data_IF_969129618932
#
_entry.id   IF_969129618932
#
_cell.length_a   1.000
_cell.length_b   1.000
_cell.length_c   1.000
_cell.angle_alpha   90.00
_cell.angle_beta   90.00
_cell.angle_gamma   90.00
#
_symmetry.space_group_name_H-M   'P 1'
#
loop_
_entity.id
_entity.type
_entity.pdbx_description
1 polymer ?
#
# COMPACT_ATOMS: atom_id res chain seq x y z
N UNK A 1 -15.65 2.12 10.22
CA UNK A 1 -14.15 1.72 10.53
C UNK A 1 -13.71 1.35 8.48
N UNK A 2 -12.44 1.73 8.57
CA UNK A 2 -11.56 1.04 7.20
C UNK A 2 -11.27 -0.08 7.10
N UNK A 3 -11.79 -1.22 6.45
CA UNK A 3 -11.31 -2.42 6.41
C UNK A 3 -10.31 -2.50 5.02
N UNK A 4 -9.29 -3.64 4.87
CA UNK A 4 -8.61 -3.75 3.79
C UNK A 4 -8.81 -5.17 3.37
N UNK A 5 -9.31 -5.47 2.32
CA UNK A 5 -9.45 -6.83 1.77
C UNK A 5 -8.84 -6.66 0.45
N UNK A 6 -7.52 -7.93 0.78
CA UNK A 6 -6.65 -8.57 -0.15
C UNK A 6 -6.94 -9.95 -0.66
N UNK A 7 -7.05 -10.13 -2.06
CA UNK A 7 -7.25 -11.12 -2.89
C UNK A 7 -6.25 -11.20 -4.25
N UNK A 8 -6.13 -13.01 -4.20
CA UNK A 8 -5.09 -13.26 -4.97
C UNK A 8 -5.32 -12.89 -6.57
N UNK A 9 -5.10 -12.36 -7.71
CA UNK A 9 -5.19 -11.92 -8.76
C UNK A 9 -4.92 -12.86 -9.57
N UNK A 10 -5.15 -13.15 -10.93
CA UNK A 10 -4.20 -13.68 -12.61
C UNK A 10 -4.60 -13.23 -13.20
N UNK A 11 -4.10 -12.11 -13.59
CA UNK A 11 -3.95 -11.22 -14.93
C UNK A 11 -3.53 -12.40 -15.96
N UNK A 12 -3.95 -12.04 -17.45
CA UNK A 12 -3.08 -13.06 -18.63
C UNK A 12 -1.63 -12.22 -19.31
N UNK A 13 -0.93 -12.75 -19.36
CA UNK A 13 0.49 -12.26 -20.04
C UNK A 13 0.03 -10.55 -20.59
N UNK A 14 -0.69 -10.41 -21.24
CA UNK A 14 -1.10 -9.28 -22.01
C UNK A 14 -1.26 -7.90 -21.25
N UNK A 15 -2.07 -8.58 -19.78
CA UNK A 15 -2.31 -7.64 -18.97
C UNK A 15 -1.45 -7.52 -18.04
N UNK A 16 -0.45 -8.46 -17.80
CA UNK A 16 0.58 -8.24 -16.88
C UNK A 16 1.69 -7.45 -17.92
N UNK A 17 1.57 -7.29 -19.05
CA UNK A 17 2.76 -6.77 -19.43
C UNK A 17 2.15 -5.07 -19.50
N UNK A 18 0.50 -4.53 -19.50
CA UNK A 18 -0.24 -3.33 -19.85
C UNK A 18 0.06 -3.02 -18.28
N UNK A 19 0.14 -3.93 -17.12
CA UNK A 19 0.13 -3.10 -15.74
C UNK A 19 1.75 -3.00 -15.57
N UNK A 20 2.81 -3.69 -16.02
CA UNK A 20 4.46 -3.43 -15.98
C UNK A 20 4.55 -2.01 -16.73
N UNK A 21 4.07 -1.95 -17.75
CA UNK A 21 4.30 -0.42 -18.60
C UNK A 21 3.72 0.39 -17.61
N UNK A 22 2.23 1.00 -17.31
CA UNK A 22 1.85 1.11 -16.21
C UNK A 22 2.55 2.03 -15.26
N UNK A 23 3.13 0.62 -14.55
CA UNK A 23 4.16 0.79 -13.43
C UNK A 23 5.29 1.38 -13.39
N UNK A 24 6.58 1.21 -15.31
CA UNK A 24 6.66 1.66 -15.45
C UNK A 24 6.76 3.16 -15.85
N UNK A 25 5.93 3.70 -16.35
CA UNK A 25 5.29 5.51 -17.14
C UNK A 25 4.69 6.08 -15.08
N UNK A 26 4.23 5.03 -14.28
CA UNK A 26 3.78 5.73 -12.98
C UNK A 26 5.39 6.44 -12.66
N UNK A 27 6.20 5.37 -12.21
CA UNK A 27 7.90 5.38 -12.13
C UNK A 27 8.30 6.56 -12.47
N UNK A 28 8.02 6.80 -13.69
CA UNK A 28 8.43 8.40 -14.51
C UNK A 28 7.92 9.52 -14.02
N UNK A 29 6.66 9.37 -14.16
CA UNK A 29 5.91 10.39 -13.88
C UNK A 29 6.14 11.26 -11.88
N UNK A 30 6.68 9.58 -11.37
CA UNK A 30 6.64 10.08 -9.90
C UNK A 30 8.12 10.73 -10.05
N UNK A 31 9.48 10.35 -10.72
CA UNK A 31 10.34 10.98 -10.80
C UNK A 31 10.43 12.19 -11.55
N UNK A 32 9.70 12.26 -12.75
CA UNK A 32 9.42 13.71 -13.20
C UNK A 32 9.05 14.79 -12.02
N UNK A 33 7.84 14.63 -11.67
CA UNK A 33 7.55 15.76 -10.12
C UNK A 33 8.48 15.86 -9.21
N UNK A 34 9.46 14.58 -8.89
CA UNK A 34 10.16 14.54 -7.46
C UNK A 34 11.00 15.71 -8.16
N UNK A 35 12.01 15.55 -9.32
CA UNK A 35 12.70 16.61 -9.62
C UNK A 35 12.15 18.19 -9.79
N UNK A 36 11.25 17.87 -10.24
CA UNK A 36 10.33 19.42 -10.49
C UNK A 36 10.39 20.29 -9.03
N UNK A 37 9.57 19.41 -8.38
CA UNK A 37 9.51 19.99 -7.01
C UNK A 37 10.61 19.93 -6.47
N UNK A 38 11.69 19.26 -7.03
CA UNK A 38 13.38 19.52 -5.85
C UNK A 38 13.72 21.25 -6.95
N UNK A 39 13.92 21.60 -7.79
CA UNK A 39 13.78 22.58 -8.62
C UNK A 39 13.36 23.59 -8.56
N UNK A 40 12.18 23.75 -8.12
CA UNK A 40 11.05 24.58 -7.44
C UNK A 40 11.41 25.34 -6.30
N UNK A 41 11.60 24.37 -5.15
CA UNK A 41 12.19 24.53 -4.02
C UNK A 41 13.50 24.88 -4.05
N UNK A 42 14.22 24.92 -4.59
CA UNK A 42 15.43 25.48 -4.61
C UNK A 42 15.59 26.72 -5.19
N UNK A 43 14.77 26.97 -6.46
CA UNK A 43 14.80 28.58 -7.01
C UNK A 43 13.75 29.78 -5.62
N UNK A 44 12.72 29.15 -5.28
CA UNK A 44 11.80 29.50 -4.55
C UNK A 44 11.92 29.47 -3.22
N UNK A 45 11.97 28.51 -2.61
CA UNK A 45 11.74 27.99 -0.80
C UNK A 45 10.91 27.23 -0.85
N UNK A 46 9.87 27.43 -1.62
CA UNK A 46 8.10 26.57 -1.21
C UNK A 46 8.02 25.40 -2.30
N UNK A 47 7.36 24.51 -1.45
CA UNK A 47 6.95 23.08 -1.86
C UNK A 47 5.44 22.89 -2.64
N UNK A 48 5.49 22.33 -4.05
CA UNK A 48 4.49 22.57 -4.70
C UNK A 48 3.01 21.51 -3.90
N UNK A 49 1.89 22.20 -4.63
CA UNK A 49 0.90 21.59 -3.53
C UNK A 49 0.44 20.64 -4.47
N UNK A 50 -0.85 20.08 -4.22
CA UNK A 50 -1.18 18.66 -5.09
C UNK A 50 -1.49 19.20 -6.34
N UNK A 51 -2.52 20.00 -6.13
CA UNK A 51 -3.35 21.17 -7.23
C UNK A 51 -1.92 21.55 -8.26
N UNK A 52 -0.78 21.86 -7.78
CA UNK A 52 0.54 21.95 -8.92
C UNK A 52 1.18 20.92 -9.53
N UNK A 53 0.99 19.80 -8.68
CA UNK A 53 1.78 18.57 -9.32
C UNK A 53 0.38 17.85 -10.66
N UNK A 54 -0.44 18.37 -10.01
CA UNK A 54 -1.65 17.86 -11.50
C UNK A 54 -1.41 18.62 -12.58
N UNK A 55 -1.70 20.00 -12.24
CA UNK A 55 -1.36 20.72 -13.45
C UNK A 55 -0.11 20.47 -14.07
N UNK A 56 1.16 19.96 -13.38
CA UNK A 56 2.15 19.23 -14.31
C UNK A 56 1.74 18.01 -14.65
N UNK A 57 1.62 17.44 -14.34
CA UNK A 57 0.59 16.15 -14.86
C UNK A 57 0.59 16.34 -16.57
N UNK A 58 -1.34 17.00 -16.08
CA UNK A 58 -1.60 17.42 -17.53
C UNK A 58 -0.89 17.85 -18.82
N UNK A 59 -0.01 18.82 -18.16
CA UNK A 59 1.26 19.89 -19.40
C UNK A 59 2.00 18.43 -19.57
N UNK A 60 2.75 17.16 -18.59
CA UNK A 60 3.26 16.29 -19.11
C UNK A 60 2.64 15.30 -20.21
N UNK A 61 1.26 15.04 -19.83
CA UNK A 61 0.53 13.73 -21.00
C UNK A 61 0.75 14.88 -22.03
N UNK A 62 0.70 16.08 -22.47
CA UNK A 62 0.26 16.80 -23.82
C UNK A 62 1.56 16.83 -24.39
N UNK A 63 3.10 16.68 -23.42
CA UNK A 63 4.14 16.88 -24.44
C UNK A 63 4.66 15.36 -24.89
N UNK A 64 4.32 14.30 -23.46
CA UNK A 64 4.42 12.96 -23.71
C UNK A 64 2.92 12.14 -23.98
N UNK A 65 2.42 11.59 -24.75
CA UNK A 65 0.95 10.81 -25.00
C UNK A 65 1.00 9.79 -24.37
N UNK A 66 2.41 8.80 -24.15
CA UNK A 66 2.40 8.03 -23.59
C UNK A 66 1.75 7.67 -22.26
N UNK A 67 1.97 8.53 -21.15
CA UNK A 67 1.11 8.83 -20.26
C UNK A 67 -0.42 8.35 -20.17
N UNK A 68 -0.78 8.76 -21.33
CA UNK A 68 -2.66 8.65 -21.50
C UNK A 68 -2.94 7.21 -21.40
N UNK A 69 -1.92 6.23 -21.44
CA UNK A 69 -1.93 4.60 -21.22
C UNK A 69 -2.54 4.75 -19.28
N UNK A 70 -1.93 5.62 -19.11
CA UNK A 70 -2.34 5.84 -17.11
C UNK A 70 -3.82 6.26 -17.21
N UNK A 71 -4.51 6.07 -16.17
CA UNK A 71 -6.19 6.15 -15.57
C UNK A 71 -5.70 7.70 -14.91
N UNK A 72 -6.30 8.84 -15.61
CA UNK A 72 -6.27 10.22 -14.53
C UNK A 72 -6.28 9.61 -12.79
N UNK A 73 -6.69 9.00 -12.58
CA UNK A 73 -6.99 8.47 -11.05
C UNK A 73 -5.82 7.90 -10.67
N UNK A 74 -5.34 7.12 -11.31
CA UNK A 74 -3.90 6.90 -10.69
C UNK A 74 -2.40 7.80 -10.77
N UNK A 75 -2.62 8.70 -12.11
CA UNK A 75 -1.95 10.22 -11.86
C UNK A 75 -1.74 10.73 -10.66
N UNK A 76 -3.02 11.27 -10.72
CA UNK A 76 -3.34 12.16 -9.20
C UNK A 76 -2.64 11.36 -7.88
N UNK A 77 -2.56 9.71 -8.23
CA UNK A 77 -2.46 9.15 -6.98
C UNK A 77 -0.97 8.95 -7.00
N UNK A 78 -0.33 8.90 -7.81
CA UNK A 78 1.03 9.49 -7.77
C UNK A 78 1.79 10.72 -7.28
N UNK A 79 0.94 11.44 -7.83
CA UNK A 79 1.12 13.20 -7.51
C UNK A 79 0.55 12.98 -5.68
N UNK A 80 -0.16 12.51 -5.11
CA UNK A 80 -0.30 11.91 -3.97
C UNK A 80 0.91 11.43 -3.33
N UNK A 81 0.98 10.22 -3.69
CA UNK A 81 1.99 9.82 -3.27
C UNK A 81 3.71 10.41 -3.23
N UNK A 82 4.01 11.61 -3.75
CA UNK A 82 5.06 12.45 -4.26
C UNK A 82 4.76 13.61 -3.02
N UNK A 83 3.22 14.36 -2.94
CA UNK A 83 2.99 15.24 -1.81
C UNK A 83 3.47 14.89 -0.25
N UNK A 84 2.57 13.43 0.04
CA UNK A 84 2.86 12.57 1.36
C UNK A 84 4.41 12.47 1.51
N UNK A 85 5.25 12.50 0.50
CA UNK A 85 6.80 12.21 1.12
C UNK A 85 7.13 13.62 1.34
N UNK A 86 6.86 14.73 0.64
CA UNK A 86 7.26 15.99 1.61
C UNK A 86 6.61 16.19 3.14
N UNK A 87 5.07 15.97 2.91
CA UNK A 87 4.52 15.80 4.10
C UNK A 87 5.09 15.52 5.00
N UNK A 88 5.30 14.02 4.85
CA UNK A 88 6.39 13.30 6.03
C UNK A 88 7.36 13.59 6.14
N UNK A 89 8.51 14.34 5.14
CA UNK A 89 9.26 15.18 5.60
C UNK A 89 9.71 15.95 6.57
N UNK A 90 8.70 17.10 6.20
CA UNK A 90 8.60 17.90 6.59
C UNK A 90 8.17 17.83 8.35
N UNK A 91 6.63 17.11 8.49
CA UNK A 91 6.59 16.70 9.66
C UNK A 91 7.84 15.97 10.64
N UNK A 92 8.93 15.10 10.28
CA UNK A 92 9.70 14.72 10.73
C UNK A 92 10.87 15.81 11.26
N UNK A 93 11.21 16.67 10.49
CA UNK A 93 12.30 17.90 10.62
C UNK A 93 11.18 18.83 12.13
N UNK A 94 9.79 18.94 12.08
CA UNK A 94 9.39 19.27 13.18
C UNK A 94 9.46 18.25 14.53
N UNK A 95 9.22 16.68 14.64
CA UNK A 95 9.44 16.35 15.38
C UNK A 95 10.72 15.73 15.96
N UNK A 96 11.64 15.95 14.87
CA UNK A 96 13.00 16.17 15.29
C UNK A 96 13.42 17.20 16.50
N UNK A 97 13.02 18.44 16.01
CA UNK A 97 13.20 20.06 16.70
C UNK A 97 12.31 19.85 18.06
N UNK A 98 11.84 19.30 18.18
CA UNK A 98 10.92 18.70 19.45
C UNK A 98 11.47 17.48 20.45
N UNK A 99 12.38 16.87 20.46
CA UNK A 99 13.58 16.19 20.58
C UNK A 99 13.22 14.84 20.28
N UNK A 100 12.23 14.62 19.41
CA UNK A 100 12.47 12.99 18.74
C UNK A 100 13.38 12.33 18.54
N UNK A 101 14.04 11.29 18.49
CA UNK A 101 15.30 10.25 18.08
C UNK A 101 14.42 9.95 16.65
N UNK A 102 14.74 10.91 15.94
CA UNK A 102 14.20 10.42 14.60
C UNK A 102 14.75 10.33 13.32
N UNK A 103 14.94 9.45 11.99
CA UNK A 103 16.26 9.88 11.02
C UNK A 103 15.29 10.69 10.57
N UNK A 104 16.00 11.47 9.56
CA UNK A 104 15.50 12.51 8.75
C UNK A 104 15.66 11.67 7.46
N UNK A 105 14.81 11.86 6.41
CA UNK A 105 15.35 11.04 5.26
C UNK A 105 13.84 11.63 4.41
N UNK A 106 14.69 12.64 2.98
CA UNK A 106 14.23 13.30 1.82
C UNK A 106 13.72 11.97 0.93
N UNK A 107 12.48 12.97 0.49
CA UNK A 107 11.97 11.84 -0.78
C UNK A 107 13.15 11.93 -1.57
N UNK A 108 13.58 10.53 -2.33
CA UNK A 108 13.88 10.15 -3.28
C UNK A 108 13.48 9.36 -4.45
N UNK A 109 14.30 9.59 -5.29
CA UNK A 109 14.03 9.44 -6.84
C UNK A 109 13.60 7.57 -6.86
N UNK A 110 12.57 6.93 -7.38
CA UNK A 110 11.81 5.48 -7.35
C UNK A 110 12.72 4.63 -8.53
N UNK A 111 13.29 3.69 -8.17
CA UNK A 111 13.62 2.60 -9.28
C UNK A 111 12.46 1.69 -9.63
N UNK A 112 11.55 1.63 -8.97
CA UNK A 112 10.47 0.81 -9.37
C UNK A 112 9.16 1.18 -8.66
N UNK A 113 8.17 0.89 -9.36
CA UNK A 113 6.73 1.45 -8.65
C UNK A 113 6.23 -0.16 -8.70
N UNK A 114 5.45 -0.69 -7.74
CA UNK A 114 5.29 -2.28 -7.25
C UNK A 114 3.81 -2.13 -7.58
N UNK A 115 2.82 -0.98 -7.71
CA UNK A 115 1.60 -0.88 -7.50
C UNK A 115 0.77 0.47 -8.16
N UNK A 116 -0.22 0.22 -8.85
CA UNK A 116 -1.25 1.03 -9.65
C UNK A 116 -2.52 1.33 -8.11
N UNK A 117 -2.86 2.08 -8.22
CA UNK A 117 -4.06 2.60 -6.73
C UNK A 117 -5.05 3.76 -8.11
N UNK A 118 -6.31 3.17 -8.00
CA UNK A 118 -7.47 3.51 -8.00
C UNK A 118 -8.00 4.06 -7.39
N UNK A 119 -7.79 5.60 -6.92
CA UNK A 119 -9.01 5.98 -5.44
C UNK A 119 -10.06 6.25 -6.79
N UNK A 120 -10.93 6.13 -5.44
CA UNK A 120 -12.84 6.47 -6.10
C UNK A 120 -13.47 5.69 -7.50
N UNK A 121 -12.82 5.98 -8.70
CA UNK A 121 -13.36 5.49 -10.11
C UNK A 121 -11.83 5.01 -10.52
N UNK A 122 -12.74 4.19 -11.25
CA UNK A 122 -11.64 3.43 -12.85
C UNK A 122 -11.31 1.89 -12.82
N UNK A 123 -12.03 1.18 -11.23
CA UNK A 123 -12.48 -0.06 -11.12
C UNK A 123 -14.09 -0.09 -10.78
N UNK A 124 -14.57 -1.55 -11.18
CA UNK A 124 -15.78 -2.22 -10.92
C UNK A 124 -15.27 -3.87 -10.70
N UNK A 125 -15.83 -4.23 -8.89
CA UNK A 125 -15.61 -5.34 -8.92
C UNK A 125 -16.83 -5.85 -9.15
N UNK A 126 -16.63 -7.27 -9.77
CA UNK A 126 -17.30 -8.04 -10.07
C UNK A 126 -17.76 -9.92 -9.35
N UNK A 127 -18.29 -11.11 -9.42
CA UNK A 127 -17.86 -11.89 -8.48
C UNK A 127 -16.70 -12.73 -8.25
N UNK A 128 -15.97 -12.64 -9.62
CA UNK A 128 -14.80 -13.36 -9.87
C UNK A 128 -14.05 -12.41 -10.90
N UNK A 129 -13.65 -11.32 -10.95
CA UNK A 129 -13.51 -10.32 -11.68
C UNK A 129 -13.28 -9.07 -11.27
N UNK A 130 -12.48 -8.14 -11.23
CA UNK A 130 -12.61 -6.70 -11.71
C UNK A 130 -11.97 -6.30 -12.79
N UNK A 131 -12.80 -5.66 -13.17
CA UNK A 131 -12.67 -4.53 -14.35
C UNK A 131 -11.54 -3.84 -13.89
N UNK A 132 -10.58 -3.13 -14.71
CA UNK A 132 -9.91 -2.25 -14.74
C UNK A 132 -9.99 -1.28 -15.97
N UNK A 133 -10.39 0.12 -15.34
CA UNK A 133 -9.52 1.01 -16.38
C UNK A 133 -8.22 1.31 -17.08
N UNK A 134 -7.97 1.00 -18.23
CA UNK A 134 -6.82 0.98 -19.24
C UNK A 134 -6.43 -0.42 -19.29
N UNK A 135 -6.72 -1.65 -18.48
CA UNK A 135 -6.27 -2.49 -18.22
C UNK A 135 -7.21 -4.07 -18.50
N UNK A 136 -8.49 -3.75 -18.77
CA UNK A 136 -9.58 -4.69 -18.39
C UNK A 136 -10.22 -5.62 -17.29
N UNK A 137 -10.83 -6.73 -17.54
CA UNK A 137 -11.25 -7.70 -16.65
C UNK A 137 -9.94 -8.63 -16.42
N UNK A 138 -9.62 -8.25 -15.00
CA UNK A 138 -8.67 -9.73 -14.38
C UNK A 138 -9.20 -10.72 -13.41
N UNK A 139 -9.08 -11.51 -13.53
CA UNK A 139 -9.90 -12.87 -12.92
C UNK A 139 -8.93 -12.57 -10.94
N UNK A 140 -9.77 -12.79 -10.02
CA UNK A 140 -8.89 -13.45 -8.67
C UNK A 140 -10.09 -13.99 -7.77
N UNK A 141 -8.83 -14.72 -6.74
CA UNK A 141 -9.55 -15.80 -5.80
C UNK A 141 -10.91 -14.65 -4.98
N UNK A 142 -11.84 -14.73 -5.37
CA UNK A 142 -12.89 -14.56 -3.86
C UNK A 142 -13.02 -15.43 -2.94
N UNK A 143 -12.55 -15.40 -2.24
CA UNK A 143 -12.42 -15.93 -0.70
C UNK A 143 -13.15 -15.65 0.58
N UNK A 144 -13.51 -14.26 0.21
CA UNK A 144 -14.73 -13.43 1.20
C UNK A 144 -15.43 -12.88 1.09
N UNK A 145 -16.59 -12.14 0.96
CA UNK A 145 -17.25 -11.45 0.65
C UNK A 145 -16.86 -9.82 1.08
N UNK A 146 -17.12 -8.97 0.45
CA UNK A 146 -16.54 -7.17 1.07
C UNK A 146 -18.17 -7.08 1.43
N UNK A 147 -18.04 -6.77 2.23
CA UNK A 147 -19.76 -6.12 2.96
C UNK A 147 -18.89 -4.28 3.12
N UNK A 148 -19.78 -3.62 2.61
CA UNK A 148 -19.52 -2.04 2.80
C UNK A 148 -19.10 -1.65 1.48
N UNK A 149 -19.15 -0.25 2.09
CA UNK A 149 -18.34 0.85 0.52
C UNK A 149 -17.26 0.53 -0.29
N UNK A 150 -17.09 0.41 -1.11
CA UNK A 150 -15.41 0.32 -2.07
C UNK A 150 -15.16 1.43 -2.05
N UNK A 151 -14.01 2.14 -1.80
CA UNK A 151 -13.49 3.12 -1.91
C UNK A 151 -12.15 3.04 -2.84
N UNK A 152 -11.39 2.61 -2.50
CA UNK A 152 -10.14 2.71 -3.64
C UNK A 152 -9.58 0.57 -3.89
N UNK A 153 -9.54 1.03 -4.90
CA UNK A 153 -8.44 -0.50 -5.16
C UNK A 153 -7.20 -0.04 -5.85
N UNK A 154 -6.63 -1.23 -5.26
CA UNK A 154 -5.04 -1.14 -5.88
C UNK A 154 -4.62 -2.71 -6.46
N UNK A 155 -3.93 -2.76 -7.20
CA UNK A 155 -3.40 -4.04 -7.61
C UNK A 155 -1.75 -3.83 -7.60
N UNK A 156 -0.96 -4.95 -6.93
CA UNK A 156 0.14 -4.75 -6.84
C UNK A 156 0.85 -5.95 -6.92
N UNK A 157 1.84 -6.06 -7.61
CA UNK A 157 2.76 -6.65 -7.77
C UNK A 157 3.84 -7.34 -6.79
N UNK A 158 3.99 -8.80 -6.02
CA UNK A 158 5.08 -9.06 -5.13
C UNK A 158 6.22 -9.10 -5.22
N UNK A 159 7.59 -9.46 -4.49
CA UNK A 159 8.71 -9.80 -5.29
C UNK A 159 9.11 -11.17 -6.07
N UNK A 160 7.97 -11.87 -5.35
CA UNK A 160 7.60 -13.73 -6.21
C UNK A 160 7.05 -13.65 -7.14
N UNK A 161 6.68 -12.06 -7.99
CA UNK A 161 5.96 -11.68 -9.41
C UNK A 161 4.34 -12.27 -8.94
N UNK A 162 3.99 -12.22 -8.08
CA UNK A 162 2.87 -12.62 -7.42
C UNK A 162 1.75 -11.67 -7.55
N UNK A 163 0.11 -11.37 -8.52
CA UNK A 163 -0.33 -10.32 -8.26
C UNK A 163 -1.38 -10.40 -7.33
N UNK A 164 -1.75 -9.10 -6.55
CA UNK A 164 -3.07 -9.22 -5.79
C UNK A 164 -3.67 -7.88 -5.91
N UNK A 165 -5.08 -7.82 -5.79
CA UNK A 165 -5.94 -6.83 -5.62
C UNK A 165 -6.36 -6.57 -4.31
N UNK A 166 -6.02 -5.41 -3.94
CA UNK A 166 -6.39 -5.01 -2.44
C UNK A 166 -7.61 -3.50 -2.52
N UNK A 167 -8.75 -4.46 -2.06
CA UNK A 167 -9.68 -3.14 -1.91
C UNK A 167 -10.08 -2.66 -0.53
N UNK A 168 -9.77 -1.25 -0.44
CA UNK A 168 -10.26 -0.35 0.90
C UNK A 168 -11.94 -0.12 0.73
N UNK A 169 -12.19 -0.74 2.03
CA UNK A 169 -13.79 -0.49 1.92
C UNK A 169 -14.22 0.19 3.43
N UNK A 170 -15.11 1.00 3.56
CA UNK A 170 -15.95 1.45 4.24
C UNK A 170 -16.86 1.17 4.95
N UNK A 171 -16.53 0.63 6.26
CA UNK A 171 -17.91 -0.09 6.73
C UNK A 171 -18.54 0.94 7.85
N UNK A 172 -19.78 1.29 8.01
CA UNK A 172 -20.88 1.22 9.00
C UNK A 172 -20.07 0.72 10.24
N UNK A 173 -19.86 1.32 11.67
CA UNK A 173 -19.14 0.93 12.78
C UNK A 173 -20.51 0.27 13.29
N UNK A 174 -20.53 -0.75 13.19
CA UNK A 174 -20.79 -2.30 14.04
C UNK A 174 -20.78 -2.21 15.34
N UNK A 175 -21.65 -1.67 16.30
CA UNK A 175 -21.71 -1.38 17.60
C UNK A 175 -20.97 -1.98 18.31
N UNK A 176 -19.91 -1.99 18.94
CA UNK A 176 -19.63 -3.17 20.47
C UNK A 176 -20.29 -3.95 21.03
N UNK A 177 -20.84 -4.78 20.35
CA UNK A 177 -21.73 -5.66 21.63
C UNK A 177 -20.82 -5.54 23.28
N UNK A 178 -21.76 -4.78 23.47
CA UNK A 178 -21.42 -4.63 25.48
C UNK A 178 -22.20 -6.21 25.81
N UNK A 179 -21.52 -7.15 26.22
CA UNK A 179 -21.72 -8.17 27.04
C UNK A 179 -21.90 -8.13 28.25
N UNK A 180 -21.93 -6.34 28.82
CA UNK A 180 -22.28 -6.18 30.04
C UNK A 180 -21.69 -6.68 31.36
N UNK A 181 -20.58 -7.34 31.38
CA UNK A 181 -19.21 -7.75 31.96
C UNK A 181 -18.20 -6.60 32.17
N UNK A 182 -17.93 -7.41 33.37
CA UNK A 182 -16.78 -5.83 33.98
C UNK A 182 -15.60 -5.98 32.83
N UNK A 183 -14.89 -5.19 32.78
CA UNK A 183 -13.81 -5.13 31.67
C UNK A 183 -12.58 -5.96 32.42
N UNK A 184 -12.21 -6.69 31.73
CA UNK A 184 -11.10 -7.57 32.37
C UNK A 184 -9.31 -6.78 31.60
N UNK A 185 -8.68 -7.33 32.46
CA UNK A 185 -7.67 -6.82 31.98
C UNK A 185 -6.66 -8.03 31.23
N UNK A 186 -6.12 -8.23 30.00
CA UNK A 186 -5.68 -9.30 29.43
C UNK A 186 -4.30 -9.23 29.47
N UNK A 187 -3.35 -9.96 30.28
CA UNK A 187 -2.05 -9.90 30.03
C UNK A 187 -1.28 -11.33 29.07
N UNK A 188 -1.05 -11.04 28.42
CA UNK A 188 0.23 -11.77 27.01
C UNK A 188 1.31 -12.56 27.46
N UNK A 189 1.09 -13.71 27.66
CA UNK A 189 2.29 -14.53 28.12
C UNK A 189 2.97 -15.39 27.59
N UNK A 190 4.48 -15.48 27.79
CA UNK A 190 5.18 -16.72 26.85
C UNK A 190 4.71 -18.11 28.11
N UNK A 191 4.47 -18.34 28.88
CA UNK A 191 3.75 -19.51 29.83
C UNK A 191 2.36 -19.71 29.52
N UNK A 192 1.75 -19.10 29.79
CA UNK A 192 0.22 -18.65 29.54
C UNK A 192 -0.20 -17.56 28.18
N UNK A 193 -0.80 -18.16 26.87
CA UNK A 193 -1.21 -17.52 25.77
C UNK A 193 -2.15 -16.05 26.28
N UNK A 194 -2.84 -16.25 27.15
CA UNK A 194 -3.29 -14.97 27.60
C UNK A 194 -3.58 -15.26 29.16
N UNK A 195 -3.72 -14.22 30.52
CA UNK A 195 -4.21 -14.53 31.69
C UNK A 195 -5.19 -13.52 31.73
N UNK A 196 -6.10 -13.85 31.93
CA UNK A 196 -7.37 -12.55 32.45
C UNK A 196 -7.49 -12.10 33.64
N UNK A 197 -7.30 -11.15 33.93
CA UNK A 197 -7.79 -10.55 35.74
C UNK A 197 -8.96 -11.17 36.22
N UNK A 198 -9.89 -11.50 35.26
CA UNK A 198 -10.79 -12.95 35.94
C UNK A 198 -10.34 -13.86 36.39
N UNK A 199 -8.98 -14.34 36.46
CA UNK A 199 -8.27 -15.20 36.51
C UNK A 199 -8.51 -16.47 35.41
N UNK A 200 -9.13 -16.45 33.97
CA UNK A 200 -8.99 -17.04 33.42
C UNK A 200 -7.93 -17.10 32.30
N UNK A 201 -7.45 -18.17 32.28
CA UNK A 201 -6.27 -18.70 31.57
C UNK A 201 -6.45 -19.45 30.44
N UNK A 202 -5.60 -19.02 29.08
CA UNK A 202 -5.17 -19.33 28.09
C UNK A 202 -4.17 -20.41 27.96
N UNK A 203 -4.29 -21.52 27.83
CA UNK A 203 -2.80 -21.94 27.22
C UNK A 203 -1.72 -21.67 26.30
N UNK A 204 -0.73 -21.57 26.33
CA UNK A 204 -0.04 -21.13 25.23
C UNK A 204 -0.02 -22.46 24.06
N UNK A 205 -0.35 -22.52 22.49
CA UNK A 205 -0.32 -23.72 21.89
C UNK A 205 1.16 -23.72 21.76
N UNK A 206 2.31 -22.55 21.77
CA UNK A 206 3.43 -23.16 21.63
C UNK A 206 4.01 -23.16 19.93
N UNK A 207 2.90 -22.94 18.99
CA UNK A 207 3.16 -23.21 17.67
C UNK A 207 4.30 -22.61 17.38
N UNK A 208 4.83 -21.39 17.72
CA UNK A 208 6.56 -21.33 17.37
C UNK A 208 7.39 -22.39 17.36
N UNK A 209 7.30 -23.29 18.07
CA UNK A 209 8.23 -23.69 18.89
C UNK A 209 8.29 -24.91 17.55
N UNK A 210 7.14 -25.39 16.70
CA UNK A 210 6.89 -26.24 15.89
C UNK A 210 8.15 -25.52 14.52
N UNK A 211 7.59 -24.86 14.55
CA UNK A 211 8.05 -23.79 13.22
C UNK A 211 9.59 -23.03 13.12
N UNK A 212 10.19 -23.34 14.54
CA UNK A 212 11.24 -22.16 14.52
C UNK A 212 12.60 -22.94 14.07
N UNK A 213 12.82 -23.93 14.43
CA UNK A 213 13.58 -24.73 13.26
C UNK A 213 13.46 -25.02 12.12
N UNK A 214 12.45 -25.01 11.42
CA UNK A 214 12.15 -25.22 10.52
C UNK A 214 12.66 -23.34 9.89
N UNK A 215 12.16 -22.34 10.35
CA UNK A 215 12.29 -21.10 9.76
C UNK A 215 14.04 -21.02 10.07
N UNK A 216 14.76 -21.44 10.94
CA UNK A 216 16.13 -21.23 10.96
C UNK A 216 16.72 -21.90 10.05
N UNK A 217 16.49 -23.11 9.77
CA UNK A 217 17.05 -24.16 8.75
C UNK A 217 16.94 -22.85 7.20
N UNK A 218 15.99 -22.70 7.15
CA UNK A 218 15.69 -21.95 5.91
C UNK A 218 16.24 -20.59 5.96
N UNK A 219 16.34 -19.94 6.86
CA UNK A 219 17.47 -18.54 7.24
C UNK A 219 19.07 -18.90 6.69
N UNK A 220 19.31 -20.05 7.32
CA UNK A 220 20.95 -20.42 7.06
C UNK A 220 21.37 -20.62 5.84
N UNK A 221 20.22 -21.43 5.25
CA UNK A 221 19.85 -21.72 3.80
C UNK A 221 19.87 -20.35 3.16
N UNK A 222 19.19 -19.36 2.73
CA UNK A 222 19.02 -18.32 3.21
C UNK A 222 20.77 -17.61 2.81
N UNK A 223 20.77 -17.22 3.70
CA UNK A 223 22.24 -16.69 4.12
C UNK A 223 23.33 -17.46 3.51
N UNK A 224 23.37 -18.69 3.00
CA UNK A 224 24.48 -18.94 2.48
C UNK A 224 24.48 -19.23 0.58
N UNK A 225 23.76 -18.56 0.72
CA UNK A 225 22.89 -18.38 -1.09
C UNK A 225 23.95 -17.00 -1.32
N UNK A 226 25.00 -17.07 -2.58
CA UNK A 226 25.17 -16.15 -3.44
C UNK A 226 24.00 -15.26 -3.65
N UNK A 227 24.48 -13.88 -3.43
CA UNK A 227 23.64 -12.92 -3.82
C UNK A 227 23.17 -13.26 -5.68
N UNK A 228 22.78 -13.55 -6.19
CA UNK A 228 22.10 -13.08 -7.17
C UNK A 228 21.04 -12.53 -7.77
#
# INVERSE_FOLDING_TARGET
MKKTYRYRAYPSQSQKSALNRQMYLSKQIYNLLLEQSQKHFKETGKTFTKYDMNKWITKLKKKNPEFNELYSQVCQNIADRVSKAYQNFFRRIKERKHGKKIKLGFPRFKSYISSLTYPQSGFKPEKKKVFISKIGRINFVNHRDMEGKIKTMAIKQTKSQEWYITFSVENEETPLFSNNKPQVGIDLGLKEYATMSDGTKIPNPRISNKSIDKLKMIQRRLSNKNKG
#
